data_IF_108834945230
#
_entry.id   IF_108834945230
#
_cell.length_a   1.000
_cell.length_b   1.000
_cell.length_c   1.000
_cell.angle_alpha   90.00
_cell.angle_beta   90.00
_cell.angle_gamma   90.00
#
_symmetry.space_group_name_H-M   'P 1'
#
loop_
_entity.id
_entity.type
_entity.pdbx_description
1 polymer ?
#
# COMPACT_ATOMS: atom_id res chain seq x y z
N UNK A 1 2.56 39.25 -2.45
CA UNK A 1 1.18 39.06 -1.24
C UNK A 1 0.41 38.24 -1.74
N UNK A 2 -0.13 37.07 -1.49
CA UNK A 2 -1.25 36.63 -2.05
C UNK A 2 -2.54 37.54 -1.39
N UNK A 3 -3.78 37.64 -2.59
CA UNK A 3 -4.75 37.90 -2.52
C UNK A 3 -5.84 37.87 -1.06
N UNK A 4 -5.72 36.58 -0.91
CA UNK A 4 -6.62 35.48 0.13
C UNK A 4 -5.57 36.40 1.54
N UNK A 5 -4.59 36.59 1.72
CA UNK A 5 -4.15 36.82 2.66
C UNK A 5 -3.95 38.48 3.02
N UNK A 6 -4.78 39.17 1.42
CA UNK A 6 -5.24 40.57 2.12
C UNK A 6 -6.34 40.91 2.76
N UNK A 7 -7.38 39.91 1.51
CA UNK A 7 -8.75 39.65 2.40
C UNK A 7 -9.47 39.52 3.65
N UNK A 8 -8.47 38.42 4.14
CA UNK A 8 -8.37 37.93 5.59
C UNK A 8 -8.09 38.76 6.37
N UNK A 9 -7.10 39.64 6.08
CA UNK A 9 -6.21 40.64 6.96
C UNK A 9 -7.73 42.03 7.13
N UNK A 10 -8.35 42.57 6.11
CA UNK A 10 -9.26 43.66 5.97
C UNK A 10 -10.90 43.12 6.74
N UNK A 11 -11.24 41.87 6.76
CA UNK A 11 -11.87 41.02 7.46
C UNK A 11 -11.89 40.88 8.82
N UNK A 12 -10.71 40.91 9.27
CA UNK A 12 -10.14 40.83 10.71
C UNK A 12 -10.30 42.41 11.47
N UNK A 13 -9.76 43.81 10.32
CA UNK A 13 -9.98 44.89 10.64
C UNK A 13 -11.07 45.52 10.91
N UNK A 14 -12.11 44.94 9.52
CA UNK A 14 -13.53 45.19 10.02
C UNK A 14 -14.41 44.32 11.41
N UNK A 15 -13.63 44.04 11.95
CA UNK A 15 -13.60 43.28 13.23
C UNK A 15 -13.98 41.70 13.42
N UNK A 16 -14.12 41.03 12.21
CA UNK A 16 -14.88 40.05 11.98
C UNK A 16 -14.09 38.65 12.47
N UNK A 17 -14.20 37.70 13.23
CA UNK A 17 -13.46 36.52 13.37
C UNK A 17 -12.96 36.19 12.66
N UNK A 18 -11.71 35.42 11.69
CA UNK A 18 -11.39 35.76 10.47
C UNK A 18 -10.30 34.44 10.62
N UNK A 19 -10.05 33.22 10.15
CA UNK A 19 -9.22 32.24 10.08
C UNK A 19 -8.89 31.59 9.06
N UNK A 20 -7.47 31.93 8.67
CA UNK A 20 -7.44 31.05 7.17
C UNK A 20 -7.07 29.93 7.23
N UNK A 21 -7.80 28.96 6.60
CA UNK A 21 -7.68 27.65 6.25
C UNK A 21 -6.84 26.95 5.09
N UNK A 22 -5.87 26.61 5.46
CA UNK A 22 -4.91 26.17 4.33
C UNK A 22 -3.91 25.14 4.41
N UNK A 23 -3.64 24.18 3.28
CA UNK A 23 -2.93 23.30 3.40
C UNK A 23 -1.17 23.76 3.14
N UNK A 24 -1.32 25.06 2.45
CA UNK A 24 0.41 25.62 2.05
C UNK A 24 0.70 25.73 3.50
N UNK A 25 1.56 25.15 3.70
CA UNK A 25 2.54 25.80 5.06
C UNK A 25 3.02 27.22 4.86
N UNK A 26 3.59 27.79 3.94
CA UNK A 26 4.28 28.59 3.58
C UNK A 26 3.03 30.07 3.50
N UNK A 27 2.26 29.49 3.25
CA UNK A 27 1.32 30.54 3.33
C UNK A 27 0.51 30.79 4.63
N UNK A 28 0.53 29.46 5.15
CA UNK A 28 -0.11 29.64 6.88
C UNK A 28 1.70 30.36 7.38
N UNK A 29 2.75 30.46 7.88
CA UNK A 29 3.56 30.86 8.40
C UNK A 29 3.53 32.36 7.88
N UNK A 30 3.02 32.95 6.75
CA UNK A 30 3.28 34.25 6.39
C UNK A 30 1.76 34.64 6.62
N UNK A 31 0.89 33.99 6.92
CA UNK A 31 -0.37 34.45 7.22
C UNK A 31 -0.25 35.01 8.83
N UNK A 32 0.26 34.04 9.71
CA UNK A 32 0.32 34.29 11.10
C UNK A 32 1.80 35.04 11.33
N UNK A 33 2.73 35.79 10.40
CA UNK A 33 3.70 36.72 10.53
C UNK A 33 2.76 38.10 10.37
N UNK A 34 1.50 38.35 9.41
CA UNK A 34 0.89 39.00 9.10
C UNK A 34 -0.36 39.51 10.74
N UNK A 35 -0.31 38.57 11.76
CA UNK A 35 -1.29 38.50 12.51
C UNK A 35 -2.68 38.38 12.38
N UNK A 36 -2.98 37.41 11.18
CA UNK A 36 -3.76 36.84 9.97
C UNK A 36 -4.09 34.88 11.32
N UNK A 37 -4.53 34.50 11.84
CA UNK A 37 -4.92 33.04 12.16
C UNK A 37 -5.06 32.01 11.03
N UNK A 38 -4.38 30.91 11.59
CA UNK A 38 -3.95 30.14 9.96
C UNK A 38 -3.86 29.02 10.62
N UNK A 39 -4.91 27.99 10.22
CA UNK A 39 -5.09 26.30 10.05
C UNK A 39 -5.35 25.76 9.14
N UNK A 40 -4.41 24.45 9.37
CA UNK A 40 -4.69 23.40 8.50
C UNK A 40 -5.93 23.10 8.33
N UNK A 41 -6.00 22.44 6.63
CA UNK A 41 -7.12 21.60 6.20
C UNK A 41 -7.52 20.41 7.08
N UNK A 42 -7.97 20.04 8.08
CA UNK A 42 -7.83 18.85 9.01
C UNK A 42 -8.70 17.69 8.87
N UNK A 43 -9.16 17.96 8.04
CA UNK A 43 -10.71 16.90 7.64
C UNK A 43 -9.88 16.03 6.77
N UNK A 44 -8.91 16.28 5.81
CA UNK A 44 -8.57 14.48 5.61
C UNK A 44 -7.05 14.23 6.25
N UNK A 45 -6.81 14.34 7.36
CA UNK A 45 -5.66 14.55 8.20
C UNK A 45 -5.86 13.03 9.08
N UNK A 46 -5.15 12.38 9.54
CA UNK A 46 -4.96 11.39 10.58
C UNK A 46 -4.95 11.78 12.16
N UNK A 47 -5.67 11.84 12.93
CA UNK A 47 -5.57 12.11 13.99
C UNK A 47 -4.41 12.01 14.81
N UNK A 48 -3.69 13.15 15.36
CA UNK A 48 -2.14 12.70 16.08
C UNK A 48 -2.40 12.11 17.36
N UNK A 49 -1.65 11.05 17.61
CA UNK A 49 -2.00 10.52 18.83
C UNK A 49 -2.49 8.76 18.81
N UNK A 50 -3.38 8.86 17.95
CA UNK A 50 -3.65 6.97 17.65
C UNK A 50 -2.49 6.62 17.06
N UNK A 51 -1.87 5.60 18.29
CA UNK A 51 -0.64 4.38 17.48
C UNK A 51 -1.15 4.11 16.29
N UNK A 52 0.15 4.55 15.47
CA UNK A 52 0.01 4.10 14.27
C UNK A 52 -0.04 2.52 13.93
N UNK A 53 -1.82 2.69 13.46
CA UNK A 53 -1.73 0.85 12.70
C UNK A 53 -0.40 0.57 11.87
N UNK A 54 0.01 -0.28 12.26
CA UNK A 54 1.26 -1.14 11.06
C UNK A 54 0.73 -2.43 10.74
N UNK A 55 -0.33 -2.84 10.69
CA UNK A 55 -1.10 -4.38 9.93
C UNK A 55 -0.47 -5.10 10.42
N UNK A 56 0.09 -5.23 11.72
CA UNK A 56 0.54 -6.17 12.48
C UNK A 56 0.89 -6.11 14.12
N UNK A 57 0.85 -7.40 14.71
CA UNK A 57 1.10 -6.77 16.31
C UNK A 57 1.85 -7.94 16.83
N UNK A 58 2.79 -7.80 17.91
CA UNK A 58 3.08 -8.88 18.55
C UNK A 58 2.49 -8.83 19.73
N UNK A 59 2.21 -10.46 20.19
CA UNK A 59 1.20 -10.90 20.79
C UNK A 59 2.01 -12.30 21.48
N UNK A 60 1.57 -12.37 23.05
CA UNK A 60 2.07 -13.10 23.90
C UNK A 60 0.89 -14.60 23.90
N UNK A 61 0.80 -15.60 23.68
CA UNK A 61 0.01 -16.85 24.34
C UNK A 61 0.64 -18.16 24.92
N UNK A 62 0.18 -18.38 26.01
CA UNK A 62 0.05 -19.33 26.58
C UNK A 62 0.79 -20.91 26.46
N UNK A 63 1.51 -21.09 26.20
CA UNK A 63 2.51 -21.98 25.62
C UNK A 63 1.44 -23.40 25.22
N UNK A 64 1.06 -23.68 26.01
CA UNK A 64 -0.33 -25.36 25.99
C UNK A 64 -1.28 -24.96 24.84
N UNK A 65 -1.37 -23.35 24.50
CA UNK A 65 -2.10 -22.98 23.02
C UNK A 65 -1.65 -23.21 22.13
N UNK A 66 -0.19 -23.34 21.84
CA UNK A 66 0.43 -23.15 20.30
C UNK A 66 0.45 -24.81 19.97
N UNK A 67 -0.11 -25.33 20.87
CA UNK A 67 -0.41 -26.75 19.81
C UNK A 67 -1.99 -26.80 18.93
N UNK A 68 -2.26 -26.06 19.80
CA UNK A 68 -3.84 -25.87 18.96
C UNK A 68 -4.18 -25.34 17.92
N UNK A 69 -3.02 -24.51 17.67
CA UNK A 69 -3.10 -23.14 16.51
C UNK A 69 -3.25 -23.56 15.36
N UNK A 70 -2.48 -24.95 14.71
CA UNK A 70 -2.84 -24.98 13.65
C UNK A 70 -3.77 -25.69 12.94
N UNK A 71 -4.60 -26.34 14.21
CA UNK A 71 -6.14 -27.20 13.80
C UNK A 71 -7.26 -25.99 14.08
N UNK A 72 -7.13 -25.09 14.98
CA UNK A 72 -8.24 -24.26 15.75
C UNK A 72 -7.97 -22.75 15.53
N UNK A 73 -6.71 -22.36 15.52
CA UNK A 73 -6.14 -20.91 15.82
C UNK A 73 -6.42 -20.75 17.02
N UNK A 74 -6.38 -19.44 17.59
CA UNK A 74 -6.00 -18.94 19.02
C UNK A 74 -7.31 -17.98 18.98
N UNK A 75 -8.24 -18.11 20.17
CA UNK A 75 -8.93 -16.95 20.66
C UNK A 75 -7.91 -15.87 21.23
N UNK A 76 -8.25 -14.43 20.73
CA UNK A 76 -8.08 -13.04 21.00
C UNK A 76 -8.37 -12.94 22.42
N UNK A 77 -9.10 -13.25 23.15
CA UNK A 77 -9.31 -13.16 24.65
C UNK A 77 -7.86 -14.39 25.48
N UNK A 78 -7.48 -15.13 25.09
CA UNK A 78 -6.14 -15.74 25.31
C UNK A 78 -4.72 -15.14 24.60
N UNK A 79 -4.99 -13.81 24.40
CA UNK A 79 -3.71 -13.30 23.61
C UNK A 79 -3.55 -12.20 24.21
N UNK A 80 -2.50 -11.54 25.34
CA UNK A 80 -2.07 -10.28 25.89
C UNK A 80 -0.65 -9.86 25.12
N UNK A 81 -0.65 -8.18 25.93
CA UNK A 81 0.52 -7.82 25.07
C UNK A 81 1.08 -7.59 26.41
N UNK A 82 2.37 -6.84 26.22
CA UNK A 82 3.08 -6.45 27.87
C UNK A 82 3.32 -4.90 27.64
N UNK A 83 3.06 -4.27 28.50
CA UNK A 83 3.52 -2.56 28.66
C UNK A 83 4.48 -2.45 29.29
N UNK A 84 4.89 -1.27 28.76
CA UNK A 84 6.69 -0.71 29.08
C UNK A 84 7.28 -1.24 30.65
N UNK A 85 5.89 -1.32 31.60
CA UNK A 85 6.58 -1.31 33.29
C UNK A 85 6.19 -2.99 33.42
N UNK A 86 5.95 -3.98 32.32
CA UNK A 86 6.30 -5.52 32.40
C UNK A 86 4.29 -6.30 32.55
N UNK A 87 3.55 -5.13 33.20
CA UNK A 87 2.13 -5.31 33.01
C UNK A 87 1.52 -6.24 31.77
N UNK A 88 0.50 -7.15 31.71
CA UNK A 88 -0.09 -7.84 31.14
C UNK A 88 -1.44 -7.00 30.55
N UNK A 89 -1.55 -6.89 29.53
CA UNK A 89 -2.81 -5.89 28.68
C UNK A 89 -3.50 -6.89 27.75
N UNK A 90 -4.70 -7.16 27.70
CA UNK A 90 -5.33 -7.71 26.70
C UNK A 90 -5.24 -7.12 25.92
N UNK A 91 -4.70 -8.54 24.60
CA UNK A 91 -4.47 -7.63 23.15
C UNK A 91 -5.65 -7.15 22.34
N UNK A 92 -5.72 -5.87 21.37
CA UNK A 92 -6.95 -5.45 21.06
C UNK A 92 -6.46 -5.92 19.44
N UNK A 93 -6.74 -6.91 18.73
CA UNK A 93 -6.81 -6.86 17.31
C UNK A 93 -7.61 -6.72 16.31
N UNK A 94 -6.81 -6.21 15.18
CA UNK A 94 -8.16 -5.46 13.90
C UNK A 94 -8.42 -6.44 13.60
N UNK A 95 -9.00 -6.88 12.80
CA UNK A 95 -9.75 -7.50 11.27
C UNK A 95 -9.00 -7.64 10.13
N UNK A 96 -8.73 -8.50 10.30
CA UNK A 96 -7.07 -8.67 9.48
C UNK A 96 -5.92 -8.65 9.46
N UNK A 97 -5.54 -8.28 11.02
CA UNK A 97 -4.22 -7.99 11.18
C UNK A 97 -3.88 -9.07 11.41
N UNK A 98 -2.22 -9.35 10.98
CA UNK A 98 -1.12 -10.11 11.24
C UNK A 98 -1.25 -10.23 12.70
N UNK A 99 -0.40 -11.41 13.03
CA UNK A 99 0.00 -11.30 15.05
C UNK A 99 1.10 -12.23 14.49
N UNK A 100 2.29 -11.80 15.23
CA UNK A 100 3.39 -12.50 15.70
C UNK A 100 3.20 -13.29 17.04
N UNK A 101 2.63 -14.46 17.03
CA UNK A 101 2.34 -15.07 18.56
C UNK A 101 3.86 -15.92 19.19
N UNK A 102 3.79 -15.22 20.38
CA UNK A 102 5.10 -15.36 21.34
C UNK A 102 4.78 -16.29 22.24
N UNK A 103 5.43 -17.66 22.57
CA UNK A 103 5.18 -18.49 23.78
C UNK A 103 5.47 -17.52 25.01
N UNK A 104 4.61 -17.77 25.78
CA UNK A 104 4.74 -16.80 27.45
C UNK A 104 6.03 -18.08 28.15
N UNK A 105 6.49 -19.02 27.87
CA UNK A 105 7.63 -19.82 28.16
C UNK A 105 8.87 -20.28 27.65
N UNK A 106 8.53 -19.62 26.29
CA UNK A 106 10.11 -19.62 25.00
C UNK A 106 10.39 -18.64 23.96
N UNK A 107 10.32 -17.40 24.29
CA UNK A 107 10.58 -16.31 23.68
C UNK A 107 11.02 -16.59 21.99
N UNK A 108 12.04 -17.52 21.71
CA UNK A 108 12.35 -18.37 20.28
C UNK A 108 11.03 -19.25 19.50
N UNK A 109 9.87 -19.13 19.99
CA UNK A 109 8.77 -19.89 19.60
C UNK A 109 7.93 -19.54 19.22
N UNK A 110 8.20 -18.90 17.91
CA UNK A 110 6.95 -18.12 17.75
C UNK A 110 5.94 -18.57 16.17
N UNK A 111 4.83 -18.09 16.08
CA UNK A 111 4.13 -18.46 15.26
C UNK A 111 3.36 -17.08 14.56
N UNK A 112 2.86 -17.58 13.44
CA UNK A 112 2.77 -16.28 12.27
C UNK A 112 1.16 -16.64 11.85
N UNK A 113 0.36 -15.89 12.66
CA UNK A 113 -1.25 -15.37 11.84
C UNK A 113 -1.77 -14.67 11.63
N UNK A 114 -3.10 -14.80 11.39
CA UNK A 114 -4.00 -13.58 11.21
C UNK A 114 -5.12 -13.79 11.79
N UNK A 115 -5.60 -12.16 12.27
CA UNK A 115 -6.44 -12.06 13.23
C UNK A 115 -7.81 -12.32 12.02
N UNK A 116 -9.37 -13.06 12.61
CA UNK A 116 -10.68 -12.93 11.52
C UNK A 116 -11.32 -13.73 12.75
N UNK A 117 -12.65 -13.12 12.40
CA UNK A 117 -13.47 -13.43 13.48
C UNK A 117 -13.15 -13.44 14.89
N UNK A 118 -12.50 -12.91 15.43
CA UNK A 118 -12.31 -13.14 16.98
C UNK A 118 -10.81 -14.09 17.63
N UNK A 119 -10.23 -14.57 16.24
CA UNK A 119 -9.35 -15.79 16.45
C UNK A 119 -8.35 -15.34 15.99
N UNK A 120 -7.12 -15.65 15.64
CA UNK A 120 -5.92 -15.94 14.99
C UNK A 120 -5.57 -17.24 14.37
N UNK A 121 -5.59 -17.26 13.30
CA UNK A 121 -5.15 -18.44 12.49
C UNK A 121 -3.83 -18.25 11.74
N UNK A 122 -3.52 -19.76 11.71
CA UNK A 122 -2.13 -20.29 11.02
C UNK A 122 -2.32 -19.03 8.98
N UNK A 123 -1.02 -18.60 9.04
CA UNK A 123 -0.43 -17.96 7.52
C UNK A 123 -1.52 -19.46 6.50
N UNK A 124 -2.66 -18.73 5.47
CA UNK A 124 -2.75 -19.92 4.24
C UNK A 124 -1.42 -20.22 3.51
N UNK A 125 -0.73 -18.95 3.17
CA UNK A 125 -0.04 -18.96 1.78
C UNK A 125 1.70 -19.40 2.58
N UNK A 126 1.84 -19.51 3.97
CA UNK A 126 3.33 -19.63 4.17
C UNK A 126 4.54 -20.87 3.44
N UNK A 127 3.51 -21.32 3.23
CA UNK A 127 4.86 -22.23 1.80
C UNK A 127 4.59 -21.85 0.57
N UNK A 128 4.03 -21.19 0.25
CA UNK A 128 3.75 -20.59 -1.47
C UNK A 128 4.83 -20.06 -1.86
N UNK A 129 5.47 -20.10 -3.52
CA UNK A 129 6.37 -19.36 -3.92
C UNK A 129 5.98 -18.90 -5.36
N UNK A 130 5.05 -17.77 -5.11
CA UNK A 130 4.98 -17.31 -6.50
C UNK A 130 5.57 -16.76 -7.51
N UNK A 131 5.73 -17.28 -8.52
CA UNK A 131 6.38 -17.04 -9.59
C UNK A 131 8.35 -17.55 -8.93
N UNK A 132 8.16 -18.41 -8.14
CA UNK A 132 9.04 -19.18 -7.80
C UNK A 132 9.82 -18.54 -6.78
N UNK A 133 9.11 -17.28 -5.97
CA UNK A 133 9.67 -16.21 -4.92
C UNK A 133 9.85 -16.74 -3.53
N UNK A 134 10.56 -16.66 -2.63
CA UNK A 134 10.63 -16.88 -1.53
C UNK A 134 10.59 -15.90 -0.88
N UNK A 135 9.95 -15.90 0.51
CA UNK A 135 9.96 -14.57 1.60
C UNK A 135 11.33 -14.78 2.28
N UNK A 136 12.00 -13.93 2.98
CA UNK A 136 13.18 -13.68 3.76
C UNK A 136 13.11 -13.27 4.80
N UNK A 137 11.92 -12.77 5.26
CA UNK A 137 11.60 -12.14 6.66
C UNK A 137 10.10 -12.32 6.76
N UNK A 138 10.02 -11.55 7.74
CA UNK A 138 8.59 -11.99 8.47
C UNK A 138 7.84 -11.15 7.91
N UNK A 139 7.93 -9.81 7.84
CA UNK A 139 7.74 -8.59 6.72
C UNK A 139 7.28 -9.26 5.15
N UNK A 140 8.03 -9.78 4.64
CA UNK A 140 7.55 -10.31 3.47
C UNK A 140 6.70 -11.39 3.26
N UNK A 141 6.61 -12.71 4.84
CA UNK A 141 5.85 -13.57 4.92
C UNK A 141 4.47 -13.35 4.82
N UNK A 142 3.87 -12.13 5.58
CA UNK A 142 2.71 -11.30 5.59
C UNK A 142 2.88 -10.47 4.34
N UNK A 143 3.31 -9.79 3.74
CA UNK A 143 3.81 -9.21 2.39
C UNK A 143 2.81 -10.36 1.26
N UNK A 144 3.35 -11.68 1.35
CA UNK A 144 3.30 -12.59 0.75
C UNK A 144 1.48 -13.59 0.75
N UNK A 145 1.14 -13.44 2.22
CA UNK A 145 -0.22 -14.02 2.40
C UNK A 145 -0.87 -13.12 1.95
N UNK A 146 -0.57 -11.43 2.25
CA UNK A 146 -2.08 -10.45 1.75
C UNK A 146 -1.95 -10.22 0.36
N UNK A 147 -0.89 -10.66 -0.24
CA UNK A 147 -1.28 -10.75 -1.49
C UNK A 147 -1.90 -11.98 -1.87
N UNK A 148 -1.85 -12.83 -1.77
CA UNK A 148 -2.06 -14.15 -2.39
C UNK A 148 -3.82 -14.47 -1.50
N UNK A 149 -4.07 -13.95 -0.29
CA UNK A 149 -5.94 -13.88 -0.71
C UNK A 149 -6.63 -13.41 -1.59
N UNK A 150 -8.01 -13.87 -1.31
CA UNK A 150 -8.15 -13.57 -2.39
C UNK A 150 -8.98 -12.40 -3.18
N UNK A 151 -9.68 -11.50 -3.88
CA UNK A 151 -9.97 -9.88 -3.98
C UNK A 151 -11.01 -10.38 -2.94
N UNK A 152 -11.68 -11.45 -2.80
CA UNK A 152 -12.89 -11.17 -1.71
C UNK A 152 -12.08 -11.01 -0.50
N UNK A 153 -11.55 -11.51 0.20
CA UNK A 153 -11.04 -11.58 1.59
C UNK A 153 -10.08 -10.43 1.58
N UNK A 154 -9.39 -10.17 0.29
CA UNK A 154 -8.62 -8.63 0.80
C UNK A 154 -8.62 -7.91 -0.56
N UNK A 155 -9.56 -7.63 -0.76
CA UNK A 155 -10.26 -6.38 -2.03
C UNK A 155 -9.24 -5.21 -1.91
N UNK A 156 -8.26 -4.70 -0.73
CA UNK A 156 -7.32 -3.54 -0.31
C UNK A 156 -6.35 -4.43 0.00
N UNK A 157 -5.22 -3.98 -0.35
CA UNK A 157 -3.61 -4.57 0.14
C UNK A 157 -2.98 -3.31 0.53
N UNK A 158 -2.46 -3.02 1.52
CA UNK A 158 -1.49 -1.47 1.25
C UNK A 158 -0.34 -2.30 1.83
N UNK A 159 1.06 -2.29 1.20
CA UNK A 159 2.32 -2.31 1.59
C UNK A 159 3.24 -1.14 1.99
N UNK A 160 3.33 -1.46 3.15
CA UNK A 160 4.46 0.00 3.83
C UNK A 160 5.28 -0.32 3.95
N UNK A 161 6.94 0.33 3.56
CA UNK A 161 7.75 -0.26 4.62
C UNK A 161 9.32 0.69 3.42
N UNK A 162 10.43 1.08 4.05
CA UNK A 162 11.52 1.76 3.08
C UNK A 162 11.71 1.36 1.60
N UNK A 163 12.29 1.69 0.92
CA UNK A 163 13.01 1.36 -0.15
C UNK A 163 13.75 0.27 -0.09
N UNK A 164 13.99 -0.63 -1.25
CA UNK A 164 14.44 -2.15 -1.37
C UNK A 164 13.53 -2.95 -0.47
N UNK A 165 12.87 -3.11 0.00
CA UNK A 165 11.92 -4.19 0.90
C UNK A 165 11.30 -5.11 -0.27
N UNK A 166 11.09 -5.01 -1.63
CA UNK A 166 10.79 -5.37 -2.29
C UNK A 166 9.52 -5.59 -2.33
N UNK A 167 8.83 -4.45 -2.10
CA UNK A 167 7.45 -4.73 -2.27
C UNK A 167 6.85 -5.13 -3.86
N UNK A 168 7.29 -3.86 -4.71
CA UNK A 168 6.74 -4.23 -6.27
C UNK A 168 7.60 -5.37 -7.01
N UNK A 169 8.78 -5.99 -6.62
CA UNK A 169 9.36 -7.39 -7.11
C UNK A 169 7.51 -8.56 -6.43
N UNK A 170 7.26 -8.54 -4.90
CA UNK A 170 6.57 -9.69 -4.81
C UNK A 170 5.19 -9.50 -4.99
N UNK A 171 4.86 -7.65 -5.06
CA UNK A 171 3.38 -7.45 -5.93
C UNK A 171 3.37 -7.88 -7.84
N UNK A 172 4.53 -8.02 -7.94
CA UNK A 172 4.40 -8.26 -9.94
C UNK A 172 4.67 -9.84 -9.65
N UNK A 173 5.65 -10.89 -8.70
CA UNK A 173 5.46 -11.95 -8.75
C UNK A 173 4.05 -12.74 -8.38
N UNK A 174 3.52 -11.80 -7.35
CA UNK A 174 1.84 -12.51 -7.15
C UNK A 174 1.15 -12.84 -8.00
N UNK A 175 1.15 -11.28 -8.43
CA UNK A 175 0.13 -10.98 -9.91
C UNK A 175 0.92 -11.94 -11.04
N UNK A 176 1.88 -12.26 -11.48
CA UNK A 176 2.11 -12.83 -12.73
C UNK A 176 1.98 -14.56 -12.19
N UNK A 177 1.72 -15.05 -10.86
CA UNK A 177 1.35 -16.34 -10.79
C UNK A 177 -0.26 -16.22 -10.68
N UNK A 178 -0.65 -15.11 -10.30
CA UNK A 178 -2.24 -15.49 -10.65
C UNK A 178 -3.16 -14.67 -11.95
N UNK A 179 -2.30 -14.53 -13.12
CA UNK A 179 -2.61 -14.14 -14.16
C UNK A 179 -2.14 -15.19 -14.96
N UNK A 180 -1.12 -15.46 -15.09
CA UNK A 180 -0.57 -16.54 -16.20
C UNK A 180 -0.55 -18.08 -15.74
N UNK A 181 -0.56 -18.24 -14.38
CA UNK A 181 -0.77 -19.47 -14.10
C UNK A 181 -2.04 -20.54 -13.89
N UNK A 182 -2.38 -21.13 -14.86
CA UNK A 182 -4.01 -21.56 -15.40
C UNK A 182 -4.67 -22.15 -13.83
N UNK A 183 -3.65 -22.81 -12.69
CA UNK A 183 -4.24 -23.38 -11.56
C UNK A 183 -4.57 -22.48 -10.87
N UNK A 184 -3.70 -21.05 -10.85
CA UNK A 184 -4.29 -20.13 -9.66
C UNK A 184 -4.33 -18.99 -9.93
N UNK A 185 -4.98 -19.13 -11.47
CA UNK A 185 -6.04 -17.73 -12.38
C UNK A 185 -6.74 -17.31 -11.73
N UNK A 186 -6.77 -16.19 -11.30
CA UNK A 186 -7.74 -14.95 -10.31
C UNK A 186 -8.11 -14.10 -11.44
N UNK A 187 -7.75 -13.49 -12.03
CA UNK A 187 -6.98 -11.77 -12.77
C UNK A 187 -6.96 -12.20 -14.26
N UNK A 188 -7.64 -10.98 -14.94
CA UNK A 188 -7.32 -11.25 -16.43
C UNK A 188 -5.93 -10.35 -17.02
N UNK A 189 -5.48 -9.59 -15.44
CA UNK A 189 -4.05 -8.94 -16.23
C UNK A 189 -3.71 -7.64 -15.13
N UNK A 190 -2.57 -7.37 -15.07
CA UNK A 190 -1.69 -7.04 -13.91
C UNK A 190 -2.29 -5.56 -14.70
N UNK A 191 -2.42 -4.16 -14.02
CA UNK A 191 -2.39 -3.08 -14.32
C UNK A 191 -1.68 -2.10 -13.35
N UNK A 192 -0.44 -1.90 -13.75
CA UNK A 192 1.01 -1.20 -12.87
C UNK A 192 0.40 0.65 -13.45
N UNK A 193 0.21 1.42 -12.23
CA UNK A 193 0.00 2.67 -12.22
C UNK A 193 0.82 3.36 -11.09
N UNK A 194 1.13 4.96 -11.19
CA UNK A 194 2.20 5.20 -10.47
C UNK A 194 1.89 7.15 -10.88
N UNK A 195 1.32 7.52 -9.72
CA UNK A 195 0.77 8.98 -9.52
C UNK A 195 2.17 9.83 -9.67
N UNK A 196 2.30 11.06 -10.47
CA UNK A 196 3.23 11.63 -11.15
C UNK A 196 3.15 13.06 -10.73
N UNK A 197 4.26 13.38 -9.54
CA UNK A 197 3.70 14.49 -8.72
C UNK A 197 3.92 15.68 -9.87
N UNK A 198 4.66 15.53 -11.17
CA UNK A 198 5.05 16.59 -12.39
C UNK A 198 4.03 16.43 -13.16
N UNK A 199 3.08 15.15 -13.66
CA UNK A 199 2.23 15.37 -14.73
C UNK A 199 0.70 15.59 -13.86
N UNK A 200 0.20 16.11 -13.01
CA UNK A 200 -1.27 16.58 -12.60
C UNK A 200 -1.48 17.75 -13.63
N UNK A 201 0.01 18.40 -14.22
CA UNK A 201 -0.39 19.73 -14.99
C UNK A 201 -0.26 18.77 -16.78
N UNK A 202 -1.61 18.90 -17.04
CA UNK A 202 -2.03 18.39 -18.63
C UNK A 202 -0.55 17.81 -19.74
N UNK A 203 -0.52 16.50 -19.62
CA UNK A 203 0.29 15.29 -20.41
C UNK A 203 0.47 15.85 -21.69
N UNK A 204 -0.69 16.86 -22.48
CA UNK A 204 -0.83 17.58 -23.51
C UNK A 204 0.33 18.11 -24.15
N UNK A 205 1.09 18.74 -23.55
CA UNK A 205 2.11 19.59 -23.99
C UNK A 205 3.20 18.96 -24.03
N UNK A 206 3.82 17.47 -23.49
CA UNK A 206 4.90 17.03 -23.94
C UNK A 206 5.09 16.44 -25.13
N UNK A 207 6.17 16.75 -25.94
CA UNK A 207 6.51 16.05 -27.33
C UNK A 207 6.43 14.85 -26.94
N UNK A 208 6.36 13.92 -28.22
CA UNK A 208 6.53 12.41 -28.28
C UNK A 208 5.14 11.63 -27.96
N UNK A 209 5.41 10.32 -28.33
CA UNK A 209 4.43 9.47 -28.67
C UNK A 209 3.78 8.91 -26.92
N UNK A 210 2.96 8.48 -27.11
CA UNK A 210 2.48 7.63 -25.42
C UNK A 210 3.20 6.84 -24.97
N UNK A 211 3.91 6.37 -25.79
CA UNK A 211 4.92 5.03 -25.39
C UNK A 211 6.38 5.55 -24.63
N UNK A 212 6.79 6.70 -25.12
CA UNK A 212 7.85 7.55 -25.19
C UNK A 212 7.60 8.52 -23.47
N UNK A 213 6.32 8.92 -23.58
CA UNK A 213 5.83 9.11 -21.75
C UNK A 213 5.95 8.56 -20.90
N UNK A 214 5.63 6.85 -21.00
CA UNK A 214 5.46 6.00 -20.22
C UNK A 214 6.66 5.24 -19.85
N UNK A 215 7.99 5.43 -21.05
CA UNK A 215 8.67 5.13 -20.89
C UNK A 215 9.70 5.04 -19.21
N UNK A 216 9.53 6.20 -18.58
CA UNK A 216 10.04 6.45 -17.25
C UNK A 216 9.44 5.85 -16.12
N UNK A 217 8.11 5.28 -16.60
CA UNK A 217 7.45 4.72 -15.20
C UNK A 217 7.65 3.16 -15.42
N UNK A 218 7.99 2.29 -16.97
CA UNK A 218 8.11 1.37 -17.15
C UNK A 218 9.30 1.09 -16.58
N UNK A 219 10.66 1.40 -16.55
CA UNK A 219 11.83 1.19 -16.40
C UNK A 219 12.22 0.41 -15.05
N UNK A 220 11.80 0.88 -13.66
CA UNK A 220 11.55 0.54 -12.46
C UNK A 220 10.53 -1.39 -12.36
N UNK A 221 9.68 -1.58 -13.33
CA UNK A 221 8.56 -2.87 -13.77
C UNK A 221 9.61 -3.53 -14.13
N UNK A 222 10.31 -3.36 -15.29
CA UNK A 222 11.00 -4.25 -16.26
C UNK A 222 12.13 -4.65 -15.48
N UNK A 223 13.10 -3.77 -14.64
CA UNK A 223 14.06 -4.60 -13.97
C UNK A 223 13.37 -5.60 -13.05
N UNK A 224 12.53 -5.53 -12.34
CA UNK A 224 11.75 -6.16 -11.36
C UNK A 224 11.55 -7.63 -12.39
N UNK A 225 10.94 -7.40 -13.77
CA UNK A 225 10.69 -8.47 -14.58
C UNK A 225 11.84 -8.86 -15.18
N UNK A 226 12.61 -8.72 -15.47
CA UNK A 226 14.19 -9.12 -16.16
C UNK A 226 14.65 -10.58 -14.79
N UNK A 227 14.67 -9.69 -13.29
CA UNK A 227 14.69 -10.61 -12.46
C UNK A 227 13.92 -12.17 -12.14
N UNK A 228 12.27 -11.76 -12.09
CA UNK A 228 11.74 -12.52 -12.11
C UNK A 228 11.36 -13.88 -13.07
N UNK A 229 11.93 -13.49 -14.35
CA UNK A 229 12.22 -13.83 -15.45
C UNK A 229 13.38 -15.13 -15.51
N UNK A 230 14.07 -14.51 -15.30
CA UNK A 230 15.36 -14.91 -14.92
C UNK A 230 15.67 -16.10 -13.56
N UNK A 231 14.84 -15.77 -12.50
CA UNK A 231 14.55 -16.52 -11.53
C UNK A 231 13.87 -18.13 -11.74
N UNK A 232 12.24 -17.99 -12.76
CA UNK A 232 11.85 -19.34 -13.29
C UNK A 232 12.34 -19.95 -13.77
N UNK A 233 13.39 -19.50 -14.77
CA UNK A 233 14.68 -20.52 -15.88
C UNK A 233 15.54 -20.70 -15.06
N UNK A 234 15.95 -21.09 -14.18
CA UNK A 234 17.05 -21.92 -13.26
C UNK A 234 18.06 -22.53 -14.07
N UNK A 235 17.20 -23.42 -14.82
CA UNK A 235 17.75 -24.50 -15.22
C UNK A 235 18.78 -24.45 -16.84
N UNK A 236 18.84 -22.98 -17.39
CA UNK A 236 19.30 -22.36 -18.78
C UNK A 236 19.22 -20.90 -18.56
N UNK A 237 20.27 -20.40 -18.61
CA UNK A 237 20.69 -18.86 -18.72
C UNK A 237 19.64 -18.68 -19.68
N UNK A 238 18.59 -18.17 -19.68
CA UNK A 238 17.61 -17.01 -21.07
C UNK A 238 19.10 -15.86 -21.46
N UNK A 239 19.08 -16.28 -22.66
CA UNK A 239 20.07 -15.19 -23.64
C UNK A 239 18.78 -13.91 -23.18
N UNK A 240 19.62 -12.66 -23.07
CA UNK A 240 19.02 -11.00 -22.53
C UNK A 240 18.13 -10.86 -24.02
N UNK A 241 18.16 -11.48 -25.34
CA UNK A 241 17.05 -11.40 -26.25
C UNK A 241 15.76 -11.77 -25.86
N UNK A 242 16.18 -13.22 -25.39
CA UNK A 242 15.03 -14.14 -24.89
C UNK A 242 14.25 -13.63 -23.83
N UNK A 243 14.85 -12.64 -22.78
CA UNK A 243 14.65 -11.76 -21.72
C UNK A 243 13.20 -10.59 -22.08
N UNK A 244 14.14 -10.29 -22.65
CA UNK A 244 13.54 -8.82 -23.90
C UNK A 244 12.54 -9.26 -24.67
N UNK A 245 11.86 -10.64 -25.14
CA UNK A 245 10.90 -11.22 -26.37
C UNK A 245 10.05 -11.67 -25.16
N UNK A 246 10.47 -12.11 -24.12
CA UNK A 246 9.22 -12.58 -23.33
C UNK A 246 8.57 -11.04 -21.81
N UNK A 247 9.61 -9.85 -21.55
CA UNK A 247 8.84 -8.70 -21.41
C UNK A 247 7.93 -8.12 -22.46
N UNK A 248 8.62 -7.79 -23.94
CA UNK A 248 7.61 -7.77 -24.73
C UNK A 248 6.32 -8.02 -24.84
N UNK A 249 6.38 -9.96 -24.84
CA UNK A 249 5.16 -10.59 -25.10
C UNK A 249 3.99 -10.31 -23.91
N UNK A 250 4.38 -9.88 -22.83
CA UNK A 250 3.41 -9.72 -21.72
C UNK A 250 3.01 -8.35 -21.70
N UNK A 251 3.77 -7.00 -22.04
CA UNK A 251 3.06 -6.13 -22.82
C UNK A 251 1.87 -5.88 -24.14
N UNK A 252 2.77 -6.65 -24.89
CA UNK A 252 2.09 -6.41 -26.29
C UNK A 252 0.53 -7.60 -26.55
N UNK A 253 0.38 -8.65 -25.22
CA UNK A 253 -0.72 -9.10 -25.13
C UNK A 253 -1.53 -8.94 -24.29
N UNK A 254 -0.95 -7.29 -22.88
CA UNK A 254 -1.94 -6.84 -22.49
C UNK A 254 -2.32 -7.80 -21.41
N UNK A 255 -1.36 -9.00 -21.33
CA UNK A 255 -0.91 -9.51 -19.60
C UNK A 255 -0.56 -7.96 -18.76
N UNK A 256 0.49 -7.67 -18.51
CA UNK A 256 0.94 -6.56 -18.37
C UNK A 256 0.71 -5.38 -18.76
N UNK A 257 0.07 -4.38 -18.14
CA UNK A 257 -0.15 -2.45 -18.65
C UNK A 257 0.70 -1.57 -17.99
N UNK A 258 1.05 -0.71 -18.23
CA UNK A 258 1.35 0.22 -17.31
C UNK A 258 0.48 2.15 -17.68
N UNK A 259 0.18 2.32 -16.99
CA UNK A 259 -0.98 3.32 -17.45
C UNK A 259 -0.44 4.64 -16.46
N UNK A 260 -0.55 6.16 -16.71
CA UNK A 260 -0.71 7.20 -15.59
C UNK A 260 -1.84 7.08 -15.04
N UNK A 261 -2.06 7.76 -13.60
CA UNK A 261 -2.73 7.53 -13.16
C UNK A 261 -4.23 8.59 -13.47
N UNK A 262 -3.93 9.79 -14.83
CA UNK A 262 -5.00 10.31 -15.38
C UNK A 262 -5.66 9.55 -16.24
N UNK A 263 -5.57 8.64 -16.69
CA UNK A 263 -6.05 7.78 -17.79
C UNK A 263 -7.09 6.71 -17.23
N UNK A 264 -7.30 6.45 -16.02
CA UNK A 264 -8.12 5.61 -15.39
C UNK A 264 -9.69 6.45 -14.95
N UNK A 265 -9.17 7.34 -15.29
CA UNK A 265 -10.50 8.67 -15.35
C UNK A 265 -12.00 7.92 -16.25
N UNK A 266 -12.90 7.44 -15.53
CA UNK A 266 -13.82 7.37 -16.78
C UNK A 266 -14.03 5.93 -17.12
N UNK A 267 -12.84 5.09 -16.59
CA UNK A 267 -13.20 3.35 -16.59
C UNK A 267 -13.71 2.68 -15.45
N UNK A 268 -14.47 1.49 -15.63
CA UNK A 268 -14.74 1.18 -14.73
C UNK A 268 -13.77 -0.67 -15.02
N UNK A 269 -12.49 -0.33 -13.47
CA UNK A 269 -11.45 -1.98 -13.76
C UNK A 269 -12.31 -3.43 -12.82
N UNK A 270 -12.43 -3.93 -13.77
CA UNK A 270 -12.56 -5.46 -13.32
C UNK A 270 -11.90 -6.61 -13.50
N UNK A 271 -11.96 -7.67 -12.68
CA UNK A 271 -10.77 -8.80 -12.94
C UNK A 271 -9.46 -8.45 -12.89
N UNK A 272 -9.05 -7.38 -12.28
CA UNK A 272 -7.73 -6.81 -12.65
C UNK A 272 -6.75 -6.68 -11.41
N UNK A 273 -5.21 -7.42 -11.51
CA UNK A 273 -4.54 -6.80 -10.58
C UNK A 273 -3.78 -6.28 -10.24
N UNK A 274 -4.52 -4.73 -9.73
CA UNK A 274 -4.14 -3.07 -10.16
C UNK A 274 -3.35 -2.75 -8.97
N UNK A 275 -2.04 -2.80 -9.55
CA UNK A 275 -0.92 -2.48 -8.54
C UNK A 275 -0.66 -0.62 -8.62
N UNK A 276 -0.46 0.13 -7.26
CA UNK A 276 -0.34 1.68 -7.33
C UNK A 276 0.90 1.72 -6.86
N UNK A 277 2.35 1.92 -7.40
CA UNK A 277 3.28 2.29 -6.67
C UNK A 277 3.22 3.96 -6.35
N UNK A 278 4.76 3.84 -6.04
CA UNK A 278 4.59 5.33 -4.95
C UNK A 278 3.31 5.85 -4.65
N UNK A 279 2.53 4.98 -3.66
CA UNK A 279 0.97 5.30 -3.23
C UNK A 279 1.03 6.92 -2.44
N UNK A 280 2.48 6.92 -1.58
CA UNK A 280 2.63 8.17 -0.38
C UNK A 280 2.44 9.11 -1.39
N UNK A 281 2.51 9.61 -2.74
CA UNK A 281 2.14 10.08 -3.67
C UNK A 281 0.74 10.51 -3.93
N UNK A 282 -0.23 10.22 -3.96
CA UNK A 282 -1.26 10.14 -3.51
C UNK A 282 -2.01 10.92 -2.87
N UNK A 283 -3.01 11.83 -3.07
CA UNK A 283 -3.94 12.48 -2.38
C UNK A 283 -5.12 11.60 -1.49
N UNK A 284 -5.88 11.87 -0.74
CA UNK A 284 -6.95 11.64 -0.57
C UNK A 284 -8.33 11.11 -1.31
N UNK A 285 -8.34 11.99 -2.06
CA UNK A 285 -9.69 12.44 -3.20
C UNK A 285 -9.15 11.24 -4.38
N UNK A 286 -7.92 11.08 -4.57
CA UNK A 286 -7.06 10.06 -5.45
C UNK A 286 -7.25 8.98 -4.99
N UNK A 287 -6.85 8.57 -4.12
CA UNK A 287 -7.85 7.20 -3.43
C UNK A 287 -8.92 6.90 -3.26
N UNK A 288 -9.78 7.76 -2.71
CA UNK A 288 -11.18 7.72 -3.08
C UNK A 288 -11.88 7.57 -4.65
N UNK A 289 -10.94 7.86 -5.35
CA UNK A 289 -11.59 8.12 -6.96
C UNK A 289 -11.38 6.65 -7.53
N UNK A 290 -10.14 6.26 -6.46
CA UNK A 290 -9.52 4.73 -7.45
C UNK A 290 -10.69 3.61 -6.63
N UNK A 291 -10.83 3.83 -5.16
CA UNK A 291 -11.72 2.49 -4.79
C UNK A 291 -13.05 2.65 -5.05
N UNK A 292 -13.92 3.93 -5.73
CA UNK A 292 -15.11 3.75 -6.48
C UNK A 292 -14.85 3.38 -7.98
N UNK A 293 -13.65 3.21 -8.35
CA UNK A 293 -13.88 2.45 -10.15
C UNK A 293 -13.18 1.10 -9.91
N UNK A 294 -12.97 0.66 -9.23
CA UNK A 294 -12.67 -0.73 -9.03
C UNK A 294 -13.78 -1.55 -8.86
N UNK A 295 -14.12 -2.27 -9.90
CA UNK A 295 -15.30 -3.59 -10.08
C UNK A 295 -14.86 -4.54 -9.35
N UNK A 296 -15.47 -5.66 -9.35
CA UNK A 296 -15.80 -6.91 -8.83
C UNK A 296 -14.53 -7.20 -9.63
N UNK A 297 -14.05 -8.60 -8.94
CA UNK A 297 -12.88 -9.60 -9.42
C UNK A 297 -10.94 -8.64 -8.93
N UNK A 298 -11.49 -7.08 -8.95
CA UNK A 298 -10.49 -6.54 -9.00
C UNK A 298 -9.62 -6.38 -7.56
N UNK A 299 -8.49 -6.43 -7.70
CA UNK A 299 -7.15 -6.47 -6.22
C UNK A 299 -6.61 -4.92 -6.50
N UNK A 300 -6.80 -4.44 -4.99
CA UNK A 300 -5.79 -3.27 -5.28
C UNK A 300 -4.74 -3.28 -4.49
N UNK A 301 -3.73 -2.61 -4.71
CA UNK A 301 -2.07 -2.94 -3.90
C UNK A 301 -1.70 -1.44 -4.41
N UNK A 302 -1.68 -1.22 -2.60
CA UNK A 302 -0.96 -0.15 -2.94
C UNK A 302 0.31 -0.18 -2.24
N UNK A 303 1.51 0.52 -2.88
CA UNK A 303 2.56 0.52 -2.53
C UNK A 303 3.27 1.44 -2.16
N UNK A 304 3.75 1.77 -1.14
CA UNK A 304 4.58 3.08 -0.82
C UNK A 304 5.75 3.14 0.02
N UNK A 305 6.39 3.98 0.76
CA UNK A 305 7.43 4.51 1.39
C UNK A 305 6.83 5.77 2.86
N UNK A 306 6.76 5.62 3.87
CA UNK A 306 6.44 6.75 3.96
C UNK A 306 7.02 7.74 4.60
N UNK A 307 8.49 7.55 4.29
CA UNK A 307 9.53 8.73 4.19
C UNK A 307 9.84 9.45 3.19
N UNK A 308 9.34 8.28 1.80
CA UNK A 308 9.52 9.39 0.31
C UNK A 308 8.47 10.04 -0.20
N UNK A 309 8.11 11.20 0.81
CA UNK A 309 6.57 11.81 -0.08
C UNK A 309 7.57 12.93 -1.12
N UNK A 310 7.37 13.00 -1.98
CA UNK A 310 7.38 14.14 -2.97
C UNK A 310 6.80 15.12 -3.22
N UNK A 311 5.44 15.18 -3.03
CA UNK A 311 4.27 16.01 -3.48
C UNK A 311 4.43 16.94 -2.18
N UNK A 312 4.37 18.28 -2.96
CA UNK A 312 4.57 19.64 -1.77
C UNK A 312 3.99 19.63 -1.03
N UNK A 313 2.29 18.88 -1.16
CA UNK A 313 1.51 19.38 -0.34
C UNK A 313 0.91 18.16 -0.06
N UNK A 314 1.36 17.43 0.61
CA UNK A 314 1.21 16.35 1.33
C UNK A 314 2.11 15.46 2.57
N UNK A 315 1.50 15.60 3.80
CA UNK A 315 3.17 15.24 4.56
C UNK A 315 2.80 13.64 4.77
N UNK A 316 3.32 13.07 5.83
CA UNK A 316 2.74 11.39 6.22
C UNK A 316 1.63 11.72 6.99
N UNK A 317 1.19 12.63 7.28
CA UNK A 317 -0.95 12.68 7.50
C UNK A 317 -1.32 12.47 6.64
N UNK A 318 -1.19 13.56 5.72
CA UNK A 318 -2.31 13.98 4.83
C UNK A 318 -2.28 13.57 3.77
N UNK A 319 -1.23 12.35 3.13
CA UNK A 319 -1.09 12.04 2.18
C UNK A 319 -2.28 10.62 1.63
N UNK A 320 -2.65 10.16 0.52
CA UNK A 320 -4.01 9.26 0.42
C UNK A 320 -3.94 7.65 0.75
N UNK A 321 -2.60 7.33 1.10
CA UNK A 321 -1.88 6.12 1.63
C UNK A 321 -2.03 5.91 2.89
N UNK A 322 -1.72 6.90 3.78
CA UNK A 322 -2.26 7.10 5.28
C UNK A 322 -3.60 7.23 5.46
N UNK A 323 -4.60 7.84 4.51
CA UNK A 323 -5.27 8.26 4.65
C UNK A 323 -6.46 6.43 4.65
N UNK A 324 -5.99 6.07 3.33
CA UNK A 324 -6.96 4.48 3.20
C UNK A 324 -6.28 3.92 4.28
N UNK A 325 -4.74 3.36 5.16
CA UNK A 325 -4.58 3.04 5.96
C UNK A 325 -5.26 2.84 7.11
N UNK A 326 -5.96 4.20 7.65
CA UNK A 326 -6.54 4.70 8.84
C UNK A 326 -8.18 4.16 8.60
N UNK A 327 -8.67 4.85 7.44
CA UNK A 327 -10.06 4.56 7.55
C UNK A 327 -10.81 3.02 6.66
N UNK A 328 -9.85 2.54 5.95
CA UNK A 328 -9.85 1.34 5.32
C UNK A 328 -9.72 0.23 6.42
N UNK A 329 -9.19 -0.03 7.40
CA UNK A 329 -8.46 -1.09 7.92
C UNK A 329 -9.50 -1.73 8.50
N UNK A 330 -10.04 -3.15 8.77
CA UNK A 330 -10.39 -4.38 8.81
C UNK A 330 -11.16 -5.40 7.86
#
# INVERSE_FOLDING_TARGET
SSPVRKVCRGLIEDGLSTILVTRDIVTRIQAQMLGVPAEDFAADQVPSGAGHYTGRADVYVPDALLSLFKREGISAESLYTVDREGRQQPASLTENQFAILRSDREEKRTLLGRFRGGRVYPLCHNGCRPFGVRPRSLGQQFMQEALLLSAEEAPLVILMGPAGTAKTFYSLAAGLEQVMEPESRAYRKILVCRPNAQFDQDIGFLPGSEQEKISPLLRPIVDNLEILLDLEHKKERSGEEELRSRINYLFDTGILTAEAMNFMRGRSITDTWLIIDEAQNLTPRQVKGIVTRVGRGTKVILLGDPAQIDHPLLDERSNGRSYARERMRG
#
